data_IF_020155557717
#
_entry.id   IF_020155557717
#
_cell.length_a   1.000
_cell.length_b   1.000
_cell.length_c   1.000
_cell.angle_alpha   90.00
_cell.angle_beta   90.00
_cell.angle_gamma   90.00
#
_symmetry.space_group_name_H-M   'P 1'
#
loop_
_entity.id
_entity.type
_entity.pdbx_description
1 polymer ?
#
# COMPACT_ATOMS: atom_id res chain seq x y z
N UNK A 1 -27.22 8.50 5.43
CA UNK A 1 -26.57 9.11 5.97
C UNK A 1 -25.26 9.38 4.15
N UNK A 2 -25.12 10.84 4.04
CA UNK A 2 -24.02 11.03 3.04
C UNK A 2 -23.15 11.75 3.89
N UNK A 3 -21.77 11.40 3.44
CA UNK A 3 -20.93 11.72 2.84
C UNK A 3 -20.64 13.41 3.08
N UNK A 4 -20.38 13.93 3.68
CA UNK A 4 -20.14 15.60 3.13
C UNK A 4 -18.79 16.13 3.97
N UNK A 5 -17.96 16.35 2.77
CA UNK A 5 -16.52 17.02 2.93
C UNK A 5 -16.66 18.69 3.40
N UNK A 6 -16.19 19.00 4.95
CA UNK A 6 -16.42 19.92 5.15
C UNK A 6 -14.83 21.11 4.30
N UNK A 7 -14.98 22.65 4.49
CA UNK A 7 -13.84 23.23 4.17
C UNK A 7 -12.98 23.14 5.45
N UNK A 8 -11.21 23.05 5.47
CA UNK A 8 -10.54 22.79 6.83
C UNK A 8 -10.46 21.02 6.88
N UNK A 9 -11.56 19.86 6.89
CA UNK A 9 -10.77 18.57 6.29
C UNK A 9 -9.75 18.50 5.76
N UNK A 10 -8.89 16.60 6.60
CA UNK A 10 -7.92 16.51 6.49
C UNK A 10 -8.63 15.75 4.62
N UNK A 11 -9.57 15.60 3.96
CA UNK A 11 -9.68 15.05 2.80
C UNK A 11 -9.68 15.76 1.32
N UNK A 12 -8.66 15.35 0.25
CA UNK A 12 -8.91 15.52 -0.72
C UNK A 12 -9.78 14.76 -1.44
N UNK A 13 -10.84 15.71 -3.17
CA UNK A 13 -11.40 15.29 -3.64
C UNK A 13 -10.84 14.36 -4.49
N UNK A 14 -11.41 13.59 -5.55
CA UNK A 14 -10.98 12.37 -6.54
C UNK A 14 -11.17 13.69 -7.48
N UNK A 15 -9.73 13.99 -8.48
CA UNK A 15 -9.06 12.57 -8.50
C UNK A 15 -7.30 13.06 -7.51
N UNK A 16 -6.62 11.92 -7.33
CA UNK A 16 -5.31 12.75 -6.53
C UNK A 16 -4.57 12.66 -7.33
N UNK A 17 -3.26 13.33 -7.79
CA UNK A 17 -2.26 13.56 -8.35
C UNK A 17 -1.10 13.98 -7.46
N UNK A 18 -0.39 12.69 -7.59
CA UNK A 18 0.83 12.70 -7.33
C UNK A 18 2.01 13.13 -7.87
N UNK A 19 2.71 14.16 -7.90
CA UNK A 19 3.65 15.13 -7.88
C UNK A 19 5.08 14.29 -7.23
N UNK A 20 6.25 14.21 -8.25
CA UNK A 20 7.61 14.31 -7.70
C UNK A 20 7.79 12.43 -7.31
N UNK A 21 6.90 11.61 -7.09
CA UNK A 21 6.69 10.55 -6.45
C UNK A 21 8.19 9.58 -6.55
N UNK A 22 8.46 8.82 -5.70
CA UNK A 22 9.52 8.15 -5.76
C UNK A 22 9.50 6.90 -5.18
N UNK A 23 9.57 5.65 -6.20
CA UNK A 23 8.87 4.53 -5.61
C UNK A 23 10.08 3.51 -6.04
N UNK A 24 10.38 2.38 -4.42
CA UNK A 24 11.33 1.72 -4.84
C UNK A 24 10.29 0.40 -4.43
N UNK A 25 10.65 -0.77 -5.65
CA UNK A 25 10.13 -1.65 -5.63
C UNK A 25 10.80 -2.97 -5.52
N UNK A 26 10.88 -3.61 -4.00
CA UNK A 26 11.41 -5.44 -4.02
C UNK A 26 10.77 -6.61 -4.44
N UNK A 27 10.65 -7.07 -5.36
CA UNK A 27 10.37 -8.11 -5.69
C UNK A 27 10.32 -9.46 -4.51
N UNK A 28 9.49 -10.33 -4.38
CA UNK A 28 9.27 -11.42 -3.43
C UNK A 28 8.92 -12.35 -3.47
N UNK A 29 9.42 -13.76 -2.85
CA UNK A 29 8.84 -15.09 -3.20
C UNK A 29 8.04 -15.06 -1.95
N UNK A 30 6.54 -15.30 -2.28
CA UNK A 30 5.46 -15.67 -1.21
C UNK A 30 5.10 -17.20 -1.21
N UNK A 31 5.00 -17.72 -0.09
CA UNK A 31 4.52 -18.93 -0.21
C UNK A 31 3.19 -19.15 -0.81
N UNK A 32 2.68 -19.56 -1.49
CA UNK A 32 1.14 -19.74 -2.57
C UNK A 32 0.12 -20.03 -2.01
N UNK A 33 0.33 -20.47 -0.92
CA UNK A 33 -0.66 -20.99 0.00
C UNK A 33 -1.17 -19.92 1.08
N UNK A 34 -0.61 -19.28 1.74
CA UNK A 34 -0.54 -18.16 2.60
C UNK A 34 -0.27 -17.07 1.59
N UNK A 35 -0.49 -16.34 0.63
CA UNK A 35 -1.25 -15.72 -0.17
C UNK A 35 -2.46 -16.05 -0.92
N UNK A 36 -2.75 -17.56 -1.42
CA UNK A 36 -3.92 -18.00 -1.59
C UNK A 36 -5.27 -17.69 -0.09
N UNK A 37 -4.66 -17.86 1.08
CA UNK A 37 -5.44 -17.55 2.43
C UNK A 37 -6.06 -16.09 2.45
N UNK A 38 -4.54 -14.92 1.85
CA UNK A 38 -4.77 -13.49 2.06
C UNK A 38 -5.84 -13.57 0.87
N UNK A 39 -6.01 -14.06 -0.39
CA UNK A 39 -7.15 -13.48 -1.05
C UNK A 39 -8.30 -13.75 -1.17
N UNK A 40 -8.23 -15.29 -0.42
CA UNK A 40 -10.04 -15.81 0.48
C UNK A 40 -10.04 -14.94 1.62
N UNK A 41 -9.25 -14.57 2.44
CA UNK A 41 -9.68 -13.36 3.64
C UNK A 41 -10.56 -12.17 3.01
N UNK A 42 -9.65 -11.71 2.13
CA UNK A 42 -10.23 -10.17 1.17
C UNK A 42 -10.80 -9.70 0.86
N UNK A 43 -10.92 -10.84 -0.41
CA UNK A 43 -11.75 -10.72 -1.57
C UNK A 43 -12.76 -11.89 -1.82
N UNK A 44 -12.27 -13.09 -1.96
CA UNK A 44 -13.62 -14.05 -2.21
C UNK A 44 -13.99 -14.44 -0.58
N UNK A 45 -13.76 -14.27 0.05
CA UNK A 45 -14.93 -14.75 1.26
C UNK A 45 -15.87 -13.66 1.43
N UNK A 46 -15.57 -12.38 1.17
CA UNK A 46 -16.40 -10.87 1.62
C UNK A 46 -17.24 -11.15 0.58
N UNK A 47 -16.96 -11.50 -0.52
CA UNK A 47 -18.15 -11.48 -1.96
C UNK A 47 -18.41 -12.68 -2.08
N UNK A 48 -18.74 -13.76 -1.20
CA UNK A 48 -19.04 -14.71 -1.15
C UNK A 48 -18.94 -15.70 -2.31
N UNK A 49 -17.82 -15.81 -3.07
CA UNK A 49 -17.31 -16.53 -4.12
C UNK A 49 -17.57 -15.69 -5.65
N UNK A 50 -18.21 -14.42 -5.60
CA UNK A 50 -18.55 -13.46 -6.77
C UNK A 50 -17.47 -13.15 -7.20
N UNK A 51 -16.11 -12.59 -6.64
CA UNK A 51 -14.51 -12.39 -6.88
C UNK A 51 -13.60 -13.37 -6.75
N UNK A 52 -13.21 -13.99 -7.42
CA UNK A 52 -12.12 -14.93 -7.32
C UNK A 52 -10.91 -13.94 -7.68
N UNK A 53 -9.88 -14.10 -6.99
CA UNK A 53 -8.43 -13.72 -6.77
C UNK A 53 -7.01 -15.18 -6.63
N UNK A 54 -6.42 -15.39 -7.19
CA UNK A 54 -5.09 -16.32 -7.27
C UNK A 54 -4.29 -15.06 -7.51
N UNK A 55 -3.38 -15.56 -6.36
CA UNK A 55 -1.38 -14.77 -6.51
C UNK A 55 -1.36 -15.17 -8.11
N UNK A 56 -0.55 -14.13 -8.36
CA UNK A 56 0.45 -14.83 -9.79
C UNK A 56 1.58 -15.56 -9.38
N UNK A 57 1.38 -16.96 -9.75
CA UNK A 57 2.52 -17.75 -10.04
C UNK A 57 3.66 -17.45 -10.49
N UNK A 58 4.88 -18.62 -9.57
CA UNK A 58 6.48 -18.38 -10.43
C UNK A 58 6.24 -19.65 -10.22
N UNK A 59 6.00 -20.77 -11.81
CA UNK A 59 5.95 -22.27 -11.33
C UNK A 59 7.50 -22.71 -11.39
N UNK A 60 8.28 -22.43 -11.51
CA UNK A 60 9.82 -22.37 -11.55
C UNK A 60 10.43 -22.78 -10.17
N UNK A 61 9.50 -22.13 -9.65
CA UNK A 61 9.90 -22.15 -7.63
C UNK A 61 9.29 -22.33 -7.13
N UNK A 62 7.93 -23.01 -7.19
CA UNK A 62 6.90 -22.86 -6.70
C UNK A 62 6.80 -22.44 -5.54
N UNK A 63 6.27 -20.66 -5.81
CA UNK A 63 6.05 -19.53 -4.94
C UNK A 63 5.21 -18.62 -5.84
N UNK A 64 4.66 -17.91 -5.46
CA UNK A 64 3.47 -16.91 -6.02
C UNK A 64 4.63 -15.24 -5.41
N UNK A 65 4.47 -14.42 -6.56
CA UNK A 65 5.42 -13.37 -6.31
C UNK A 65 4.67 -12.01 -5.72
N UNK A 66 5.07 -11.84 -4.45
CA UNK A 66 5.04 -10.53 -4.05
C UNK A 66 6.00 -9.48 -3.95
N UNK A 67 5.36 -8.17 -4.01
CA UNK A 67 6.09 -6.68 -4.13
C UNK A 67 5.97 -6.49 -2.81
N UNK A 68 7.56 -5.84 -2.39
CA UNK A 68 7.14 -4.94 -1.27
C UNK A 68 7.77 -3.08 -1.91
N UNK A 69 6.68 -2.46 -1.91
CA UNK A 69 6.56 -1.19 -2.48
C UNK A 69 6.90 -0.22 -0.84
N UNK A 70 8.05 0.46 -1.45
CA UNK A 70 8.48 1.98 -0.74
C UNK A 70 8.43 2.85 -1.43
N UNK A 71 7.66 3.66 -0.78
CA UNK A 71 7.50 4.57 -1.72
C UNK A 71 7.28 6.36 -1.03
N UNK A 72 7.71 7.47 -1.33
CA UNK A 72 8.15 8.92 -0.79
C UNK A 72 7.19 9.75 -1.94
N UNK A 73 6.30 10.31 -1.40
CA UNK A 73 5.10 11.20 -2.19
C UNK A 73 5.07 12.78 -1.52
N UNK A 74 6.12 13.50 -2.38
CA UNK A 74 6.35 15.05 -1.08
C UNK A 74 5.18 15.93 -2.02
N UNK A 75 4.56 15.65 -2.43
CA UNK A 75 3.54 16.51 -2.84
C UNK A 75 2.26 15.08 -3.43
N UNK A 76 1.74 15.62 -2.85
CA UNK A 76 0.09 14.75 -2.90
C UNK A 76 -1.60 15.81 -2.60
N UNK A 77 -1.68 15.93 -4.23
CA UNK A 77 -3.13 17.05 -4.21
C UNK A 77 -3.92 16.73 -4.78
N UNK A 78 -5.78 17.15 -4.89
CA UNK A 78 -6.32 17.28 -5.76
C UNK A 78 -6.51 17.27 -7.00
N UNK A 79 -6.67 17.31 -7.92
CA UNK A 79 -7.14 17.32 -9.45
C UNK A 79 -8.69 18.40 -9.25
N UNK A 80 -9.38 17.91 -8.23
CA UNK A 80 -10.83 19.22 -8.40
C UNK A 80 -10.50 20.07 -8.31
N UNK A 81 -11.23 21.09 -9.04
CA UNK A 81 -11.03 22.77 -9.50
C UNK A 81 -11.78 23.33 -7.53
N UNK A 82 -12.59 22.38 -7.27
CA UNK A 82 -13.17 22.69 -5.61
C UNK A 82 -12.46 23.14 -4.81
N UNK A 83 -11.15 21.96 -5.24
CA UNK A 83 -10.16 21.96 -3.85
C UNK A 83 -8.84 22.69 -4.62
N UNK A 84 -8.56 23.35 -5.07
CA UNK A 84 -7.81 24.04 -6.15
C UNK A 84 -6.74 25.43 -4.79
N UNK A 85 -7.25 24.84 -3.61
CA UNK A 85 -6.89 26.29 -2.58
C UNK A 85 -6.84 25.18 -1.68
N UNK A 86 -6.97 23.73 -1.36
CA UNK A 86 -6.77 23.17 -0.34
C UNK A 86 -5.34 22.96 0.31
N UNK A 87 -4.18 22.92 -1.21
CA UNK A 87 -2.85 22.95 -0.58
C UNK A 87 -2.17 21.18 -0.97
N UNK A 88 -1.60 20.69 -0.47
CA UNK A 88 -1.02 19.48 -0.96
C UNK A 88 -0.66 18.71 0.50
N UNK A 89 -0.67 17.43 0.65
CA UNK A 89 0.21 17.16 1.70
C UNK A 89 1.16 15.81 1.48
N UNK A 90 2.21 15.65 2.15
CA UNK A 90 3.34 14.70 1.78
C UNK A 90 3.08 13.69 2.56
N UNK A 91 3.54 12.22 1.65
CA UNK A 91 3.47 11.03 2.62
C UNK A 91 4.23 9.83 2.23
N UNK A 92 5.11 9.43 3.26
CA UNK A 92 5.41 8.21 2.93
C UNK A 92 4.97 6.27 3.40
N UNK A 93 5.24 5.56 2.37
CA UNK A 93 4.25 4.70 2.03
C UNK A 93 5.03 3.66 1.87
N UNK A 94 4.58 2.38 3.19
CA UNK A 94 5.11 1.22 3.08
C UNK A 94 4.50 -0.40 2.95
N UNK A 95 4.60 -0.67 2.18
CA UNK A 95 3.28 -1.96 1.72
C UNK A 95 3.50 -2.64 0.84
N UNK A 96 2.56 -3.62 1.28
CA UNK A 96 2.78 -5.40 0.35
C UNK A 96 1.78 -4.88 -1.18
N UNK A 97 2.07 -5.08 -2.19
CA UNK A 97 1.60 -5.29 -3.61
C UNK A 97 1.48 -7.03 -3.68
N UNK A 98 0.26 -7.21 -3.73
CA UNK A 98 0.28 -8.54 -4.45
C UNK A 98 -0.49 -8.78 -5.74
N UNK A 99 -0.05 -8.99 -6.65
CA UNK A 99 -0.22 -9.28 -8.06
C UNK A 99 -1.12 -10.69 -8.33
N UNK A 100 -2.42 -10.52 -8.26
CA UNK A 100 -3.41 -11.37 -8.46
C UNK A 100 -4.33 -11.49 -9.76
N UNK A 101 -4.40 -12.66 -10.59
CA UNK A 101 -5.77 -12.84 -11.19
C UNK A 101 -7.10 -12.69 -10.97
N UNK A 102 -7.67 -12.28 -11.56
CA UNK A 102 -8.96 -11.53 -11.30
C UNK A 102 -9.75 -12.43 -11.95
N UNK A 103 -11.07 -12.64 -11.20
CA UNK A 103 -12.24 -13.64 -11.88
C UNK A 103 -13.45 -12.58 -11.73
N UNK A 104 -14.22 -12.14 -12.01
CA UNK A 104 -15.57 -11.78 -11.37
C UNK A 104 -16.70 -12.23 -12.19
N UNK A 105 -17.61 -12.95 -11.44
CA UNK A 105 -18.96 -13.60 -12.20
C UNK A 105 -18.51 -14.53 -13.43
N UNK A 106 -17.69 -15.06 -12.76
CA UNK A 106 -16.93 -16.30 -13.78
C UNK A 106 -16.06 -15.58 -15.16
N UNK A 107 -16.52 -14.52 -15.39
CA UNK A 107 -15.49 -13.67 -16.77
C UNK A 107 -13.68 -13.17 -15.79
N UNK A 108 -12.70 -13.17 -16.32
CA UNK A 108 -11.00 -13.40 -16.33
C UNK A 108 -11.08 -11.33 -16.44
N UNK A 109 -10.47 -10.97 -15.47
CA UNK A 109 -10.47 -9.53 -15.50
C UNK A 109 -9.21 -9.18 -15.82
N UNK A 110 -7.85 -10.37 -15.84
CA UNK A 110 -6.69 -10.32 -16.16
C UNK A 110 -6.27 -10.18 -14.88
N UNK A 111 -5.01 -9.01 -14.81
CA UNK A 111 -3.94 -9.27 -13.31
C UNK A 111 -4.45 -7.61 -12.65
N UNK A 112 -4.66 -7.36 -11.55
CA UNK A 112 -5.03 -6.75 -10.73
C UNK A 112 -3.90 -6.67 -9.26
N UNK A 113 -3.39 -5.55 -8.91
CA UNK A 113 -2.45 -5.44 -7.39
C UNK A 113 -3.61 -5.38 -6.49
N UNK A 114 -3.13 -5.95 -5.32
CA UNK A 114 -4.07 -6.07 -4.05
C UNK A 114 -3.00 -5.53 -3.24
N UNK A 115 -3.13 -4.57 -2.43
CA UNK A 115 -2.38 -4.05 -0.85
C UNK A 115 -3.03 -4.66 0.22
N UNK A 116 -2.30 -5.82 0.62
CA UNK A 116 -3.70 -6.23 2.02
C UNK A 116 -3.03 -5.65 3.13
N UNK A 117 -1.60 -4.88 2.70
CA UNK A 117 -0.95 -4.31 4.41
C UNK A 117 -0.39 -2.81 3.74
N UNK A 118 -0.54 -1.84 4.24
CA UNK A 118 -0.08 -0.35 3.94
C UNK A 118 0.15 0.34 5.03
N UNK A 119 1.10 1.09 4.98
CA UNK A 119 1.39 1.91 6.10
C UNK A 119 1.65 2.85 5.84
N UNK A 120 1.40 4.03 6.54
CA UNK A 120 1.49 5.12 5.99
C UNK A 120 2.04 6.23 7.12
N UNK A 121 2.84 7.17 6.96
CA UNK A 121 3.40 8.42 7.94
C UNK A 121 2.58 9.87 7.91
N UNK A 122 1.38 10.20 7.36
CA UNK A 122 0.60 10.96 7.53
C UNK A 122 -1.06 10.65 7.49
N UNK A 123 -1.56 10.93 8.99
CA UNK A 123 -2.75 10.23 9.04
C UNK A 123 -3.71 11.42 8.21
N UNK A 124 -3.94 12.25 7.27
CA UNK A 124 -4.46 12.53 6.26
C UNK A 124 -4.35 11.78 5.38
N UNK A 125 -3.50 10.85 4.68
CA UNK A 125 -3.20 9.84 4.02
C UNK A 125 -3.63 8.90 4.57
N UNK A 126 -4.23 8.56 5.75
CA UNK A 126 -5.01 7.54 5.83
C UNK A 126 -6.17 7.99 5.54
N UNK A 127 -6.77 8.58 6.07
CA UNK A 127 -8.12 9.25 6.30
C UNK A 127 -9.11 8.72 4.82
N UNK A 128 -8.20 9.32 3.65
CA UNK A 128 -8.25 9.59 2.32
C UNK A 128 -8.30 8.40 1.89
N UNK A 129 -6.86 7.51 2.31
CA UNK A 129 -7.10 6.17 1.86
C UNK A 129 -7.88 5.16 2.39
N UNK A 130 -8.51 4.91 3.24
CA UNK A 130 -9.74 4.17 3.79
C UNK A 130 -11.25 4.61 3.46
N UNK A 131 -11.73 6.35 3.69
CA UNK A 131 -12.59 6.29 2.85
C UNK A 131 -12.97 6.90 1.24
N UNK A 132 -12.10 7.25 0.32
CA UNK A 132 -12.30 7.53 -0.80
C UNK A 132 -11.46 6.65 -1.65
N UNK A 133 -10.48 5.66 -1.50
CA UNK A 133 -9.95 4.98 -2.27
C UNK A 133 -9.96 3.46 -1.93
N UNK A 134 -10.29 3.22 -0.58
CA UNK A 134 -10.48 2.04 -0.45
C UNK A 134 -9.69 0.63 0.11
N UNK A 135 -8.18 1.80 0.55
CA UNK A 135 -6.67 1.28 0.65
C UNK A 135 -6.83 0.82 2.15
N UNK A 136 -6.69 0.26 2.85
CA UNK A 136 -6.29 -0.30 3.92
C UNK A 136 -4.94 0.34 4.71
N UNK A 137 -5.09 1.57 4.77
CA UNK A 137 -3.54 2.21 5.21
C UNK A 137 -3.79 2.33 6.75
N UNK A 138 -2.83 2.05 7.02
CA UNK A 138 -2.16 2.13 9.10
C UNK A 138 -1.55 3.29 9.04
N UNK A 139 -1.67 4.00 10.66
CA UNK A 139 -0.63 5.32 10.60
C UNK A 139 0.47 4.04 10.78
N UNK A 140 1.63 5.29 10.60
CA UNK A 140 2.87 4.45 11.18
C UNK A 140 3.85 5.40 11.08
N UNK A 141 4.64 5.47 11.91
CA UNK A 141 6.34 6.18 11.68
C UNK A 141 7.26 5.23 11.04
N UNK A 142 8.24 6.11 9.76
CA UNK A 142 8.98 5.56 8.60
C UNK A 142 10.13 6.46 8.42
N UNK A 143 10.75 6.36 9.44
CA UNK A 143 11.57 7.58 9.48
C UNK A 143 12.89 6.65 8.56
N UNK A 144 13.10 7.09 6.98
CA UNK A 144 14.02 6.97 6.21
C UNK A 144 14.37 8.40 5.80
N UNK A 145 15.78 7.81 4.94
CA UNK A 145 16.03 9.16 4.63
C UNK A 145 16.04 8.77 2.81
N UNK A 146 15.83 10.18 2.37
CA UNK A 146 15.54 10.18 1.03
C UNK A 146 16.72 9.86 -0.19
N UNK A 147 17.83 10.06 0.67
CA UNK A 147 19.26 9.95 -0.19
C UNK A 147 19.95 8.98 0.47
N UNK A 148 20.28 7.54 -0.33
CA UNK A 148 21.14 6.86 0.00
C UNK A 148 20.49 5.35 0.16
N UNK A 149 21.16 4.29 1.14
CA UNK A 149 21.04 2.85 0.57
C UNK A 149 19.44 2.76 1.83
N UNK A 150 18.38 2.44 1.18
CA UNK A 150 17.17 2.07 2.06
C UNK A 150 17.24 1.37 3.17
N UNK A 151 17.13 1.64 4.29
CA UNK A 151 17.71 1.55 5.83
C UNK A 151 16.57 2.28 6.61
N UNK A 152 15.43 1.35 7.27
CA UNK A 152 14.35 1.84 7.92
C UNK A 152 13.42 0.77 9.07
N UNK A 153 12.82 1.11 9.98
CA UNK A 153 12.26 0.21 10.64
C UNK A 153 10.75 1.17 10.19
N UNK A 154 9.24 0.05 10.60
CA UNK A 154 7.75 0.97 10.37
C UNK A 154 7.38 0.47 11.96
N UNK A 155 7.42 1.49 12.55
CA UNK A 155 6.92 1.97 13.66
C UNK A 155 5.48 1.79 13.56
N UNK A 156 4.23 0.81 13.97
CA UNK A 156 2.94 1.06 14.19
C UNK A 156 2.38 0.82 15.82
N UNK A 157 1.02 1.07 15.70
CA UNK A 157 0.23 0.77 16.98
C UNK A 157 -0.25 -1.10 16.27
N UNK A 158 0.01 -1.19 17.39
CA UNK A 158 -0.06 -3.07 17.16
C UNK A 158 -0.75 -3.49 18.54
N UNK A 159 -1.47 -4.68 17.82
CA UNK A 159 -1.83 -5.76 19.04
C UNK A 159 -1.44 -7.03 19.02
N UNK A 160 -0.62 -7.16 19.99
CA UNK A 160 0.35 -8.47 19.74
C UNK A 160 -0.25 -9.64 19.63
N UNK A 161 -1.39 -9.61 20.19
CA UNK A 161 -2.50 -10.37 20.51
C UNK A 161 -3.78 -9.99 20.23
N UNK A 162 -4.96 -10.32 19.66
CA UNK A 162 -6.08 -10.17 19.65
C UNK A 162 -6.66 -11.17 21.28
N UNK A 163 -7.16 -10.29 21.84
CA UNK A 163 -7.98 -10.25 23.28
C UNK A 163 -8.24 -9.25 23.62
N UNK A 164 -9.31 -9.26 24.38
CA UNK A 164 -10.26 -8.09 25.26
C UNK A 164 -9.13 -7.45 26.33
N UNK A 165 -8.32 -7.88 26.49
CA UNK A 165 -7.02 -7.97 27.56
C UNK A 165 -6.22 -7.46 27.06
N UNK A 166 -6.22 -6.86 26.21
CA UNK A 166 -4.45 -7.06 25.17
C UNK A 166 -4.51 -5.02 24.91
N UNK A 167 -3.69 -4.31 25.53
CA UNK A 167 -3.50 -3.24 25.09
C UNK A 167 -3.11 -3.22 24.04
N UNK A 168 -3.06 -1.96 23.09
CA UNK A 168 -1.93 -1.41 21.94
C UNK A 168 -0.69 -1.31 22.11
N UNK A 169 0.17 -1.06 21.96
CA UNK A 169 1.76 -0.75 21.92
C UNK A 169 2.01 -0.46 20.59
N UNK A 170 2.96 0.82 20.84
CA UNK A 170 3.59 1.45 19.27
C UNK A 170 4.93 0.29 19.41
N UNK A 171 5.15 -0.78 18.76
CA UNK A 171 5.83 -1.67 17.82
C UNK A 171 6.42 -1.67 16.69
N UNK A 172 7.80 -2.37 16.01
CA UNK A 172 8.07 -2.34 14.69
C UNK A 172 7.41 -3.42 13.81
N UNK A 173 7.20 -3.34 12.47
CA UNK A 173 6.23 -4.12 12.07
C UNK A 173 6.90 -5.18 10.92
N UNK A 174 8.15 -3.89 10.34
CA UNK A 174 8.91 -4.51 9.21
C UNK A 174 10.38 -3.45 9.87
N UNK A 175 11.54 -4.33 9.10
CA UNK A 175 12.43 -3.72 8.92
C UNK A 175 13.28 -3.88 7.75
N UNK A 176 13.54 -2.99 7.02
CA UNK A 176 14.06 -2.91 5.81
C UNK A 176 15.74 -2.72 5.65
N UNK A 177 16.54 -3.57 5.42
CA UNK A 177 17.81 -3.23 4.98
C UNK A 177 18.53 -3.84 3.97
N UNK A 178 19.68 -3.20 3.39
CA UNK A 178 20.14 -4.07 2.22
C UNK A 178 20.70 -5.15 2.15
N UNK A 179 20.18 -6.43 1.88
CA UNK A 179 21.18 -7.58 1.90
C UNK A 179 22.15 -7.31 0.67
N UNK A 180 23.41 -7.70 0.90
CA UNK A 180 24.46 -7.97 0.25
C UNK A 180 24.85 -7.03 -0.89
N UNK A 181 25.89 -7.44 -1.99
CA UNK A 181 26.07 -6.11 -2.72
C UNK A 181 25.07 -6.17 -4.29
N UNK A 182 24.42 -7.38 -3.92
CA UNK A 182 22.57 -7.62 -4.97
C UNK A 182 21.21 -6.23 -4.26
N UNK A 183 21.47 -6.19 -2.81
CA UNK A 183 20.41 -5.36 -2.32
C UNK A 183 20.63 -4.17 -2.46
N UNK A 184 22.13 -3.83 -2.58
CA UNK A 184 22.64 -2.36 -2.66
C UNK A 184 21.92 -1.68 -4.31
N UNK A 185 21.97 -2.72 -5.27
CA UNK A 185 21.52 -2.25 -6.65
C UNK A 185 19.91 -2.47 -6.78
N UNK A 186 19.16 -2.90 -6.17
CA UNK A 186 17.90 -3.03 -6.11
C UNK A 186 17.18 -1.83 -5.28
N UNK A 187 18.09 -0.71 -5.01
CA UNK A 187 17.17 0.30 -4.70
C UNK A 187 17.44 1.59 -5.59
N UNK A 188 17.90 0.84 -7.35
CA UNK A 188 18.10 1.67 -8.40
C UNK A 188 16.36 2.07 -8.64
N UNK A 189 16.06 3.43 -8.13
CA UNK A 189 14.95 4.25 -8.63
C UNK A 189 13.88 3.92 -9.59
N UNK A 190 12.72 3.72 -9.46
CA UNK A 190 11.68 4.18 -10.46
C UNK A 190 11.23 5.65 -10.65
N UNK A 191 11.56 6.26 -10.98
CA UNK A 191 10.61 7.08 -10.96
C UNK A 191 9.47 7.24 -12.17
N UNK A 192 8.50 7.51 -11.41
CA UNK A 192 6.93 7.56 -12.39
C UNK A 192 6.63 8.66 -12.37
N UNK A 193 6.74 9.66 -13.50
CA UNK A 193 6.08 10.66 -13.66
C UNK A 193 4.61 10.41 -14.08
N UNK A 194 3.82 10.05 -13.11
CA UNK A 194 2.22 10.50 -13.39
C UNK A 194 2.25 11.48 -14.04
N UNK A 195 2.21 11.72 -15.25
CA UNK A 195 2.18 12.79 -16.08
C UNK A 195 1.58 12.35 -17.59
N UNK A 196 0.65 11.88 -17.81
CA UNK A 196 0.04 12.18 -19.00
C UNK A 196 -1.22 11.44 -19.33
N UNK A 197 -2.46 12.10 -20.12
CA UNK A 197 -3.75 11.84 -19.80
C UNK A 197 -4.83 10.74 -19.60
#
# INVERSE_FOLDING_TARGET
MAFVNWKGDWCHRQPAVLTKARIIVFPLLGETDRLTAICQDRIAGPSGGRVRAAPLAIPLVNKSLLLLACADFPHIASDDPQDSQLGYITERDVGFCLPVKLTVAGQDRGIHVVNPLLWVDNPAGVIEGREIFGFPKILAAIPWETKGALTFEVDSLVFHRYSPTTAATIDWLLKVEPAGLLGALAAQTTAVNATDP
#
